data_IF_335209619345
#
_entry.id   IF_335209619345
#
_cell.length_a   1.000
_cell.length_b   1.000
_cell.length_c   1.000
_cell.angle_alpha   90.00
_cell.angle_beta   90.00
_cell.angle_gamma   90.00
#
_symmetry.space_group_name_H-M   'P 1'
#
loop_
_entity.id
_entity.type
_entity.pdbx_description
1 polymer ?
#
# COMPACT_ATOMS: atom_id res chain seq x y z
N UNK A 1 17.24 -31.31 -10.39
CA UNK A 1 16.43 -30.56 -11.12
C UNK A 1 15.53 -29.71 -10.06
N UNK A 2 15.86 -28.64 -10.36
CA UNK A 2 14.91 -27.99 -9.35
C UNK A 2 13.00 -27.72 -9.97
N UNK A 3 12.86 -28.30 -8.63
CA UNK A 3 11.32 -28.10 -8.70
C UNK A 3 10.18 -26.75 -9.22
N UNK A 4 9.55 -26.76 -10.26
CA UNK A 4 8.93 -25.74 -10.61
C UNK A 4 8.46 -24.70 -9.79
N UNK A 5 7.94 -24.94 -8.82
CA UNK A 5 7.50 -24.40 -7.35
C UNK A 5 8.14 -23.64 -6.56
N UNK A 6 9.72 -23.65 -6.81
CA UNK A 6 10.25 -23.17 -5.28
C UNK A 6 10.32 -21.14 -6.11
N UNK A 7 9.80 -20.65 -7.00
CA UNK A 7 10.06 -19.52 -7.03
C UNK A 7 9.02 -18.99 -5.69
N UNK A 8 9.82 -17.40 -5.85
CA UNK A 8 8.98 -16.60 -4.42
C UNK A 8 7.43 -16.46 -4.64
N UNK A 9 6.95 -16.67 -3.94
CA UNK A 9 5.47 -16.60 -4.40
C UNK A 9 5.41 -15.05 -3.38
N UNK A 10 5.39 -13.46 -4.20
CA UNK A 10 5.28 -12.68 -3.81
C UNK A 10 3.95 -12.47 -3.87
N UNK A 11 3.26 -11.97 -3.15
CA UNK A 11 1.68 -11.70 -3.08
C UNK A 11 1.15 -10.44 -2.74
N UNK A 12 1.81 -9.31 -2.77
CA UNK A 12 1.73 -7.89 -2.20
C UNK A 12 1.99 -6.86 -2.99
N UNK A 13 1.42 -6.29 -3.87
CA UNK A 13 1.79 -5.02 -4.52
C UNK A 13 2.62 -3.78 -3.87
N UNK A 14 3.60 -3.23 -3.82
CA UNK A 14 3.85 -2.11 -3.82
C UNK A 14 4.47 -1.05 -4.93
N UNK A 15 3.54 0.21 -4.58
CA UNK A 15 4.64 0.94 -5.39
C UNK A 15 4.66 2.66 -4.49
N UNK A 16 5.41 3.21 -5.23
CA UNK A 16 6.16 4.43 -4.74
C UNK A 16 6.08 5.59 -5.85
N UNK A 17 6.36 6.75 -5.41
CA UNK A 17 6.51 7.94 -6.25
C UNK A 17 6.78 9.13 -5.27
N UNK A 18 7.59 9.82 -5.90
CA UNK A 18 8.29 11.03 -5.50
C UNK A 18 8.27 12.23 -5.68
N UNK A 19 8.06 13.83 -5.79
CA UNK A 19 8.30 14.60 -6.67
C UNK A 19 7.05 14.74 -7.39
N UNK A 20 5.78 14.25 -7.17
CA UNK A 20 4.82 14.60 -8.60
C UNK A 20 3.37 15.12 -7.77
N UNK A 21 2.53 16.23 -8.32
CA UNK A 21 1.67 16.82 -7.77
C UNK A 21 0.44 16.05 -7.29
N UNK A 22 0.45 14.69 -8.87
CA UNK A 22 -0.88 13.91 -8.48
C UNK A 22 -0.04 12.57 -8.09
N UNK A 23 0.32 12.76 -6.80
CA UNK A 23 1.00 11.45 -6.07
C UNK A 23 -0.22 10.00 -5.73
N UNK A 24 -1.29 10.62 -5.53
CA UNK A 24 -2.05 10.07 -5.00
C UNK A 24 -2.75 9.01 -6.18
N UNK A 25 -3.30 10.00 -7.13
CA UNK A 25 -3.75 8.56 -8.78
C UNK A 25 -2.93 8.44 -9.26
N UNK A 26 -1.55 8.75 -9.18
CA UNK A 26 -0.36 7.63 -10.06
C UNK A 26 -0.29 6.28 -8.97
N UNK A 27 -0.42 6.71 -8.06
CA UNK A 27 -0.39 5.59 -7.02
C UNK A 27 -1.47 4.41 -6.89
N UNK A 28 -3.20 5.18 -6.91
CA UNK A 28 -4.23 4.62 -7.26
C UNK A 28 -3.79 3.84 -8.80
N UNK A 29 -3.39 4.58 -9.42
CA UNK A 29 -3.32 4.12 -10.81
C UNK A 29 -2.35 2.58 -10.61
N UNK A 30 -1.15 2.74 -10.14
CA UNK A 30 0.21 1.96 -10.06
C UNK A 30 -0.65 0.51 -9.19
N UNK A 31 -1.30 0.91 -8.38
CA UNK A 31 -1.78 -0.54 -7.41
C UNK A 31 -3.32 -0.89 -8.14
N UNK A 32 -3.80 -0.20 -8.71
CA UNK A 32 -4.96 -0.80 -10.00
C UNK A 32 -4.05 -1.98 -10.85
N UNK A 33 -2.78 -1.79 -11.73
CA UNK A 33 -2.42 -2.46 -11.97
C UNK A 33 -1.61 -3.80 -11.75
N UNK A 34 -1.31 -3.43 -10.06
CA UNK A 34 -0.71 -4.19 -9.60
C UNK A 34 -1.73 -5.25 -8.98
N UNK A 35 -3.46 -4.89 -9.08
CA UNK A 35 -4.09 -5.40 -8.24
C UNK A 35 -3.86 -7.09 -8.17
N UNK A 36 -3.58 -7.64 -9.29
CA UNK A 36 -3.69 -9.03 -9.09
C UNK A 36 -2.74 -9.52 -8.41
N UNK A 37 -1.70 -8.81 -7.49
CA UNK A 37 -0.96 -9.54 -6.84
C UNK A 37 -1.51 -9.26 -5.29
N UNK A 38 -2.70 -8.60 -5.05
CA UNK A 38 -3.39 -8.98 -3.92
C UNK A 38 -4.99 -8.25 -4.04
N UNK A 39 -5.86 -9.20 -3.54
CA UNK A 39 -7.04 -8.60 -3.45
C UNK A 39 -8.25 -8.35 -2.46
N UNK A 40 -7.41 -8.39 -1.30
CA UNK A 40 -8.10 -8.50 0.33
C UNK A 40 -7.81 -7.10 0.76
N UNK A 41 -6.83 -6.36 0.79
CA UNK A 41 -7.04 -4.99 1.20
C UNK A 41 -6.26 -4.06 0.46
N UNK A 42 -6.11 -2.94 0.13
CA UNK A 42 -5.25 -1.76 -0.43
C UNK A 42 -5.43 -0.50 0.62
N UNK A 43 -4.29 0.34 0.34
CA UNK A 43 -3.88 1.57 1.06
C UNK A 43 -2.80 2.43 0.43
N UNK A 44 -3.39 3.63 0.57
CA UNK A 44 -2.43 5.01 -0.03
C UNK A 44 -1.63 5.86 1.39
N UNK A 45 -0.72 5.85 1.38
CA UNK A 45 -0.11 6.86 2.31
C UNK A 45 0.18 8.08 1.37
N UNK A 46 0.21 9.35 1.58
CA UNK A 46 0.84 10.50 0.72
C UNK A 46 1.34 11.07 1.90
N UNK A 47 2.21 12.16 1.53
CA UNK A 47 2.88 13.15 2.40
C UNK A 47 3.25 14.69 2.16
N UNK A 48 3.25 15.66 2.96
CA UNK A 48 2.75 17.23 2.21
C UNK A 48 3.75 18.11 3.74
N UNK A 49 4.67 18.49 3.44
CA UNK A 49 4.81 19.48 4.73
C UNK A 49 5.14 19.02 6.16
N UNK A 50 5.72 17.75 5.68
CA UNK A 50 5.76 17.05 7.32
C UNK A 50 4.80 15.85 7.60
N UNK A 51 3.81 15.67 6.88
CA UNK A 51 2.21 14.86 7.79
C UNK A 51 2.18 14.31 6.91
N UNK A 52 1.68 13.02 7.11
CA UNK A 52 1.15 11.83 6.70
C UNK A 52 -0.71 12.30 6.36
N UNK A 53 -1.21 11.78 5.15
CA UNK A 53 -2.39 11.34 4.76
C UNK A 53 -2.37 10.12 4.21
N UNK A 54 -3.18 9.30 5.04
CA UNK A 54 -3.47 7.75 5.01
C UNK A 54 -5.68 7.55 4.49
N UNK A 55 -5.03 6.77 3.74
CA UNK A 55 -6.09 5.87 3.27
C UNK A 55 -6.28 4.73 2.99
N UNK A 56 -7.19 3.55 3.52
CA UNK A 56 -6.88 2.17 3.24
C UNK A 56 -8.36 1.53 3.96
N UNK A 57 -8.30 0.27 3.37
CA UNK A 57 -9.30 -0.81 3.25
C UNK A 57 -9.48 -1.88 2.98
N UNK A 58 -10.47 -2.87 2.97
CA UNK A 58 -10.66 -4.88 2.75
C UNK A 58 -11.30 -4.30 1.78
N UNK A 59 -11.22 -5.15 0.47
CA UNK A 59 -11.35 -5.37 -0.90
C UNK A 59 -10.29 -4.46 -2.29
N UNK A 60 -11.03 -4.39 -2.55
CA UNK A 60 -10.19 -4.59 -4.27
C UNK A 60 -9.80 -2.37 -4.41
N UNK A 61 -8.79 -1.99 -4.80
CA UNK A 61 -8.53 -1.16 -5.26
C UNK A 61 -9.54 -0.19 -5.68
N UNK A 62 -10.52 0.01 -6.64
CA UNK A 62 -11.07 0.51 -6.99
C UNK A 62 -12.34 0.49 -6.39
N UNK A 63 -12.67 -0.23 -5.37
CA UNK A 63 -13.71 -0.14 -4.37
C UNK A 63 -13.14 0.61 -2.84
N UNK A 64 -12.15 0.63 -2.83
CA UNK A 64 -11.60 1.09 -1.46
C UNK A 64 -11.54 2.70 -1.51
N UNK A 65 -11.12 2.97 -3.11
CA UNK A 65 -11.00 4.69 -3.75
C UNK A 65 -12.22 5.05 -4.77
N UNK A 66 -13.12 4.33 -4.68
CA UNK A 66 -14.52 4.42 -5.24
C UNK A 66 -15.27 5.99 -5.20
N UNK A 67 -15.25 6.61 -3.93
CA UNK A 67 -15.27 8.20 -3.90
C UNK A 67 -13.82 9.02 -4.25
N UNK A 68 -13.69 9.66 -5.32
CA UNK A 68 -13.09 10.90 -5.93
C UNK A 68 -12.40 11.61 -4.26
N UNK A 69 -13.33 11.76 -3.54
CA UNK A 69 -12.86 12.68 -2.68
C UNK A 69 -11.93 12.18 -1.37
N UNK A 70 -11.75 10.43 -1.49
CA UNK A 70 -10.98 10.07 -1.07
C UNK A 70 -9.32 10.79 -1.54
N UNK A 71 -9.24 10.33 -2.89
CA UNK A 71 -7.58 10.58 -3.83
C UNK A 71 -7.70 12.26 -3.42
N UNK A 72 -8.89 13.23 -3.25
CA UNK A 72 -8.53 14.41 -3.40
C UNK A 72 -7.60 14.79 -1.39
N UNK A 73 -8.09 13.83 -0.90
CA UNK A 73 -8.26 14.52 0.53
C UNK A 73 -6.37 13.52 1.13
N UNK A 74 -5.83 13.14 0.08
CA UNK A 74 -4.41 12.81 0.17
C UNK A 74 -3.46 13.29 -0.63
N UNK A 75 -3.28 14.62 -0.21
CA UNK A 75 -2.46 15.64 -0.17
C UNK A 75 -1.31 15.33 -0.06
N UNK A 76 0.00 15.69 -1.06
CA UNK A 76 1.22 15.69 -1.49
C UNK A 76 1.54 15.29 -2.70
N UNK A 77 3.06 15.52 -2.23
CA UNK A 77 3.79 15.41 -4.06
C UNK A 77 4.82 14.06 -3.87
N UNK A 78 4.39 13.28 -2.86
CA UNK A 78 4.99 11.80 -2.20
C UNK A 78 4.06 10.78 -1.91
N UNK A 79 3.91 9.37 -2.31
CA UNK A 79 2.73 8.50 -2.05
C UNK A 79 3.77 7.39 -1.93
N UNK A 80 3.46 6.25 -0.70
CA UNK A 80 3.29 4.77 -1.18
C UNK A 80 2.07 4.56 -1.35
N UNK A 81 2.46 2.93 -1.75
CA UNK A 81 0.75 2.19 -1.68
C UNK A 81 1.03 0.76 -1.82
N UNK A 82 -0.03 0.10 -1.56
CA UNK A 82 -0.03 -1.46 -1.08
C UNK A 82 -1.15 -1.69 -1.56
N UNK A 83 -0.94 -2.97 -2.05
CA UNK A 83 -2.22 -4.12 -2.36
C UNK A 83 -1.90 -5.64 -1.48
N UNK A 84 -2.63 -6.12 -0.56
CA UNK A 84 -2.30 -7.11 0.31
C UNK A 84 -3.18 -8.31 -0.25
N UNK A 85 -1.95 -9.30 -0.45
CA UNK A 85 -2.77 -10.94 -0.59
C UNK A 85 -2.65 -11.39 0.96
N UNK A 86 -3.89 -12.24 1.32
CA UNK A 86 -3.74 -12.91 2.36
C UNK A 86 -3.00 -14.24 2.23
N UNK A 87 -1.27 -14.38 2.65
CA UNK A 87 -0.44 -15.08 3.01
C UNK A 87 -0.58 -15.97 3.67
N UNK A 88 -0.61 -15.70 5.13
CA UNK A 88 -1.29 -15.76 6.74
C UNK A 88 -1.47 -14.57 7.27
N UNK A 89 -2.31 -14.95 8.50
CA UNK A 89 -2.80 -14.74 9.46
C UNK A 89 -4.42 -13.74 8.89
N UNK A 90 -5.25 -13.16 9.80
CA UNK A 90 -6.47 -12.90 9.73
C UNK A 90 -6.92 -11.75 8.80
N UNK A 91 -7.74 -11.70 8.30
CA UNK A 91 -8.03 -10.70 7.31
C UNK A 91 -8.94 -9.32 7.99
N UNK A 92 -7.99 -9.09 8.53
CA UNK A 92 -8.50 -7.46 9.28
C UNK A 92 -7.70 -6.64 8.74
N UNK A 93 -8.58 -5.38 8.86
CA UNK A 93 -7.94 -3.64 8.83
C UNK A 93 -7.09 -3.09 8.76
N UNK A 94 -6.43 -3.95 10.48
CA UNK A 94 -5.32 -3.85 11.26
C UNK A 94 -3.76 -4.30 10.88
N UNK A 95 -3.77 -4.97 9.55
CA UNK A 95 -3.34 -5.48 8.52
C UNK A 95 -3.15 -4.92 7.09
N UNK A 96 -3.86 -3.92 7.13
CA UNK A 96 -3.73 -3.00 5.89
C UNK A 96 -2.60 -1.89 5.53
N UNK A 97 -1.84 -2.17 4.89
CA UNK A 97 -1.02 -1.37 4.89
C UNK A 97 -0.94 -0.32 3.57
N UNK A 98 -0.18 0.75 3.66
CA UNK A 98 0.91 1.08 4.35
C UNK A 98 0.80 1.28 5.39
N UNK A 99 1.79 1.21 6.56
CA UNK A 99 1.70 1.52 8.25
C UNK A 99 2.48 2.95 8.25
N UNK A 100 2.13 3.08 9.12
CA UNK A 100 2.26 4.64 9.58
C UNK A 100 3.38 4.74 11.22
N UNK A 101 4.13 4.86 11.24
CA UNK A 101 4.77 5.19 13.06
C UNK A 101 4.90 6.63 13.34
N UNK A 102 4.82 7.48 14.26
CA UNK A 102 5.81 7.86 15.04
C UNK A 102 6.88 7.64 15.70
N UNK A 103 7.85 8.46 15.81
CA UNK A 103 9.03 8.00 16.32
C UNK A 103 10.11 9.55 16.40
N UNK A 104 10.69 9.48 16.88
CA UNK A 104 11.44 10.69 17.55
C UNK A 104 11.85 11.28 16.97
N UNK A 105 12.42 11.10 15.32
CA UNK A 105 12.83 11.69 13.98
C UNK A 105 11.87 12.14 12.95
N UNK A 106 10.55 12.00 13.44
CA UNK A 106 9.21 12.26 12.36
C UNK A 106 8.66 11.06 12.36
N UNK A 107 7.14 11.21 11.22
CA UNK A 107 6.59 10.54 10.77
C UNK A 107 7.24 9.46 9.82
N UNK A 108 6.85 7.64 9.98
CA UNK A 108 7.74 7.21 8.81
C UNK A 108 6.51 5.88 8.54
N UNK A 109 6.27 6.08 6.98
CA UNK A 109 5.30 5.06 6.58
C UNK A 109 5.84 3.96 5.54
N UNK A 110 5.46 2.78 5.80
CA UNK A 110 6.46 1.09 5.17
C UNK A 110 4.97 0.86 4.61
N UNK A 111 5.71 0.12 3.49
CA UNK A 111 4.72 -0.94 3.05
C UNK A 111 5.76 -1.75 2.53
N UNK A 112 5.45 -2.92 2.67
CA UNK A 112 6.08 -3.96 2.27
C UNK A 112 5.70 -5.52 2.02
N UNK A 113 5.90 -6.32 0.92
CA UNK A 113 6.26 -7.20 0.19
C UNK A 113 7.41 -8.47 0.74
N UNK A 114 6.98 -9.35 1.32
CA UNK A 114 7.86 -9.89 1.77
C UNK A 114 7.33 -11.24 3.00
N UNK A 115 8.08 -11.48 4.03
CA UNK A 115 7.88 -12.65 5.20
C UNK A 115 8.85 -12.01 6.11
N UNK A 116 8.84 -11.85 7.13
CA UNK A 116 10.05 -11.65 8.30
C UNK A 116 10.30 -13.14 8.83
N UNK A 117 10.92 -13.99 8.68
CA UNK A 117 11.24 -15.54 9.15
C UNK A 117 11.79 -15.55 10.71
N UNK A 118 11.44 -14.38 11.70
CA UNK A 118 11.81 -14.35 12.75
C UNK A 118 10.70 -13.16 13.78
N UNK A 119 9.65 -13.16 12.98
CA UNK A 119 8.74 -11.72 13.66
C UNK A 119 8.50 -12.81 14.99
#
# INVERSE_FOLDING_TARGET
MQNPTDYPKHYCGVFGIFGHPNAAELTYFGLYALQHRGQESAGIVTGHDGKFFKHHGMGLVPQIFSDPKILHDLVGDRAIGHTRYSTTGTSNLRNAQPLTVDCARGQIAVAHNGNLTNA
#
